data_IF_445948272384
#
_entry.id   IF_445948272384
#
_cell.length_a   1.000
_cell.length_b   1.000
_cell.length_c   1.000
_cell.angle_alpha   90.00
_cell.angle_beta   90.00
_cell.angle_gamma   90.00
#
_symmetry.space_group_name_H-M   'P 1'
#
loop_
_entity.id
_entity.type
_entity.pdbx_description
1 polymer ?
#
# COMPACT_ATOMS: atom_id res chain seq x y z
N UNK A 1 0.70 -7.97 -13.86
CA UNK A 1 0.80 -8.74 -12.67
C UNK A 1 2.55 -8.93 -12.48
N UNK A 2 2.57 -8.58 -11.20
CA UNK A 2 3.88 -8.36 -11.38
C UNK A 2 4.71 -9.97 -10.45
N UNK A 3 3.41 -10.57 -10.36
CA UNK A 3 4.36 -11.96 -9.56
C UNK A 3 3.14 -12.85 -10.16
N UNK A 4 3.68 -14.60 -10.23
CA UNK A 4 2.97 -15.27 -11.12
C UNK A 4 1.95 -15.97 -9.83
N UNK A 5 2.41 -16.15 -8.87
CA UNK A 5 2.15 -16.71 -7.08
C UNK A 5 0.97 -16.19 -6.30
N UNK A 6 0.35 -16.39 -6.00
CA UNK A 6 -1.12 -15.36 -5.62
C UNK A 6 -0.63 -15.09 -4.36
N UNK A 7 0.35 -16.27 -3.69
CA UNK A 7 0.74 -15.92 -2.02
C UNK A 7 1.94 -14.65 -1.98
N UNK A 8 2.19 -14.46 -3.21
CA UNK A 8 3.45 -13.19 -3.26
C UNK A 8 2.54 -11.82 -3.95
N UNK A 9 1.63 -11.59 -4.19
CA UNK A 9 0.57 -10.63 -4.23
C UNK A 9 0.91 -9.67 -3.46
N UNK A 10 1.07 -9.64 -1.95
CA UNK A 10 1.64 -8.54 -1.39
C UNK A 10 2.83 -8.35 -0.35
N UNK A 11 4.18 -9.46 -1.29
CA UNK A 11 5.19 -9.10 -1.16
C UNK A 11 6.01 -8.02 -1.15
N UNK A 12 6.84 -7.68 -0.34
CA UNK A 12 7.86 -6.28 -0.54
C UNK A 12 8.29 -6.26 -1.84
N UNK A 13 8.69 -7.37 -2.64
CA UNK A 13 9.53 -7.86 -3.97
C UNK A 13 8.05 -7.35 -5.10
N UNK A 14 7.16 -7.75 -5.14
CA UNK A 14 6.14 -7.86 -5.72
C UNK A 14 5.87 -6.22 -5.85
N UNK A 15 5.46 -5.10 -4.42
CA UNK A 15 5.36 -3.88 -4.61
C UNK A 15 6.59 -3.11 -4.80
N UNK A 16 7.72 -3.21 -4.73
CA UNK A 16 9.36 -2.63 -5.28
C UNK A 16 9.34 -2.52 -6.96
N UNK A 17 8.50 -3.91 -7.72
CA UNK A 17 8.83 -3.71 -9.31
C UNK A 17 7.58 -3.06 -9.61
N UNK A 18 6.70 -3.22 -8.85
CA UNK A 18 5.54 -1.96 -8.99
C UNK A 18 5.42 -0.52 -9.18
N UNK A 19 6.00 -0.23 -7.82
CA UNK A 19 6.60 1.06 -7.82
C UNK A 19 7.52 1.63 -9.07
N UNK A 20 8.46 0.86 -9.46
CA UNK A 20 9.55 1.27 -10.36
C UNK A 20 8.42 1.06 -11.72
N UNK A 21 7.81 0.71 -12.63
CA UNK A 21 7.28 0.47 -13.46
C UNK A 21 6.48 2.14 -13.51
N UNK A 22 5.43 2.27 -12.12
CA UNK A 22 4.65 3.56 -12.14
C UNK A 22 5.41 4.29 -12.00
N UNK A 23 6.67 4.43 -11.63
CA UNK A 23 8.00 5.77 -12.16
C UNK A 23 8.52 6.31 -13.09
N UNK A 24 8.95 4.87 -14.01
CA UNK A 24 8.94 4.55 -15.54
C UNK A 24 7.84 5.52 -16.37
N UNK A 25 6.83 5.13 -15.92
CA UNK A 25 5.68 5.68 -16.85
C UNK A 25 5.36 7.24 -15.88
N UNK A 26 5.39 7.62 -14.93
CA UNK A 26 5.38 9.24 -14.80
C UNK A 26 6.36 9.78 -15.21
N UNK A 27 7.96 8.71 -15.33
CA UNK A 27 8.80 9.91 -16.37
C UNK A 27 8.52 10.08 -17.94
N UNK A 28 7.89 9.02 -18.32
CA UNK A 28 7.29 9.34 -19.51
C UNK A 28 6.42 10.42 -19.80
N UNK A 29 5.80 10.72 -18.76
CA UNK A 29 4.91 11.65 -19.05
C UNK A 29 4.74 13.22 -18.38
N UNK A 30 6.28 13.50 -17.84
CA UNK A 30 6.72 14.34 -17.12
C UNK A 30 6.62 14.55 -15.71
N UNK A 31 6.01 13.45 -15.03
CA UNK A 31 5.93 13.89 -13.79
C UNK A 31 7.03 13.84 -12.96
N UNK A 32 7.57 15.07 -12.13
CA UNK A 32 8.40 14.93 -11.16
C UNK A 32 8.54 14.65 -9.71
N UNK A 33 7.26 14.55 -9.08
CA UNK A 33 6.78 15.23 -8.00
C UNK A 33 5.40 14.03 -7.58
N UNK A 34 5.11 13.82 -6.36
CA UNK A 34 4.10 12.93 -5.95
C UNK A 34 3.83 13.35 -4.38
N UNK A 35 2.21 13.32 -4.70
CA UNK A 35 1.80 13.27 -2.70
C UNK A 35 1.27 12.02 -3.08
N UNK A 36 2.21 11.32 -1.27
CA UNK A 36 1.40 10.20 -0.89
C UNK A 36 0.65 10.17 -0.13
N UNK A 37 -0.73 9.18 -0.49
CA UNK A 37 -1.61 8.77 0.32
C UNK A 37 -1.58 7.51 0.80
N UNK A 38 -1.24 6.92 1.88
CA UNK A 38 -1.02 5.36 2.53
C UNK A 38 -2.22 5.28 2.54
N UNK A 39 -3.14 3.79 2.38
CA UNK A 39 -4.02 3.44 3.15
C UNK A 39 -3.78 1.88 3.43
N UNK A 40 -4.24 1.40 4.73
CA UNK A 40 -4.56 0.03 4.96
C UNK A 40 -6.31 -0.41 4.39
N UNK A 41 -6.61 -1.45 4.72
CA UNK A 41 -7.99 -1.79 4.33
C UNK A 41 -8.89 -1.10 5.54
N UNK A 42 -8.64 -0.50 6.72
CA UNK A 42 -9.21 -0.05 7.37
C UNK A 42 -10.51 -0.19 7.85
N UNK A 43 -11.60 0.13 8.25
CA UNK A 43 -12.85 -0.35 9.16
C UNK A 43 -12.61 -0.91 10.32
N UNK A 44 -13.39 -1.92 10.17
CA UNK A 44 -13.34 -3.27 10.80
C UNK A 44 -12.59 -4.08 10.51
N UNK A 45 -11.68 -3.84 9.64
CA UNK A 45 -10.24 -4.95 9.02
C UNK A 45 -9.49 -4.10 10.10
N UNK A 46 -7.67 -4.40 9.33
CA UNK A 46 -6.43 -4.31 9.62
C UNK A 46 -6.62 -2.77 8.97
N UNK A 47 -6.14 -1.72 10.35
CA UNK A 47 -5.87 -0.61 10.14
C UNK A 47 -4.65 -0.18 9.99
N UNK A 48 -3.44 -1.48 10.16
CA UNK A 48 -2.09 -1.39 9.49
C UNK A 48 -1.91 -1.50 8.41
N UNK A 49 -1.39 -0.74 7.40
CA UNK A 49 -0.25 -0.98 6.15
C UNK A 49 -0.07 -1.85 5.99
N UNK A 50 -0.32 -2.81 4.69
CA UNK A 50 0.53 -4.04 4.73
C UNK A 50 2.26 -4.15 4.59
N UNK A 51 2.87 -4.94 4.40
CA UNK A 51 4.33 -4.99 4.20
C UNK A 51 4.95 -4.34 2.70
N UNK A 52 4.20 -4.18 1.83
CA UNK A 52 4.28 -3.68 0.30
C UNK A 52 4.50 -2.23 0.67
N UNK A 53 4.00 -1.99 1.87
CA UNK A 53 3.55 -0.06 1.97
C UNK A 53 4.93 0.46 1.82
N UNK A 54 5.51 0.59 2.74
CA UNK A 54 6.71 1.09 2.86
C UNK A 54 7.86 0.84 2.03
N UNK A 55 7.92 -0.88 1.31
CA UNK A 55 8.78 -0.97 0.40
C UNK A 55 8.59 -0.31 -0.96
N UNK A 56 7.46 -0.17 -1.32
CA UNK A 56 6.86 0.47 -2.58
C UNK A 56 7.36 2.22 -2.48
N UNK A 57 7.00 2.81 -1.12
CA UNK A 57 7.54 3.84 -1.14
C UNK A 57 9.12 4.49 -1.25
N UNK A 58 10.01 3.36 -0.75
CA UNK A 58 11.05 3.67 -1.07
C UNK A 58 11.70 3.11 -2.28
N UNK A 59 10.99 2.33 -2.49
CA UNK A 59 10.91 2.69 -4.55
C UNK A 59 11.22 3.52 -5.52
N UNK A 60 9.61 4.35 -4.94
CA UNK A 60 9.28 5.42 -5.81
C UNK A 60 10.52 6.52 -5.30
N UNK A 61 11.29 6.75 -3.92
CA UNK A 61 11.85 7.90 -3.65
C UNK A 61 13.35 7.11 -4.85
N UNK A 62 13.56 5.49 -4.64
CA UNK A 62 14.60 5.45 -5.13
C UNK A 62 14.78 6.15 -7.06
N UNK A 63 13.28 5.75 -7.22
CA UNK A 63 13.17 5.90 -8.94
C UNK A 63 13.48 7.34 -9.28
N UNK A 64 13.41 8.17 -8.39
CA UNK A 64 13.79 9.85 -8.66
C UNK A 64 12.72 10.73 -8.95
N UNK A 65 11.81 9.92 -8.10
CA UNK A 65 10.35 11.23 -7.56
C UNK A 65 10.55 11.69 -6.50
N UNK A 66 10.32 13.36 -6.49
CA UNK A 66 10.50 13.61 -5.40
C UNK A 66 9.14 13.66 -5.05
N UNK A 67 9.52 13.16 -3.15
CA UNK A 67 7.63 12.76 -2.66
C UNK A 67 7.75 14.47 -2.04
N UNK A 68 6.29 14.71 -1.34
CA UNK A 68 5.93 15.65 -1.01
C UNK A 68 4.94 15.19 0.31
N UNK A 69 3.69 15.85 0.20
CA UNK A 69 3.42 15.49 1.35
C UNK A 69 2.59 13.82 1.20
N UNK A 70 2.97 13.13 2.61
CA UNK A 70 2.71 11.61 2.81
C UNK A 70 2.01 12.06 3.92
N UNK A 71 0.55 10.92 3.92
CA UNK A 71 -0.81 11.26 4.60
C UNK A 71 -1.05 9.78 4.54
N UNK A 72 -1.59 9.33 6.08
CA UNK A 72 -2.28 8.29 6.15
C UNK A 72 -4.06 8.33 6.29
N UNK A 73 -4.41 7.63 5.28
CA UNK A 73 -5.82 7.77 4.99
C UNK A 73 -6.72 6.91 4.62
N UNK A 74 -5.93 6.41 5.84
CA UNK A 74 -6.61 4.74 6.71
C UNK A 74 -8.17 5.20 7.07
N UNK A 75 -9.35 4.48 6.78
CA UNK A 75 -10.71 4.72 7.07
C UNK A 75 -10.95 4.18 8.96
N UNK A 76 -10.85 5.28 9.36
CA UNK A 76 -11.12 4.85 11.24
C UNK A 76 -12.41 5.33 11.59
N UNK A 77 -13.60 4.77 11.63
CA UNK A 77 -15.10 4.63 11.60
C UNK A 77 -14.82 5.27 12.90
N UNK A 78 -16.01 6.49 13.58
CA UNK A 78 -16.20 6.54 14.60
C UNK A 78 -16.77 5.73 15.51
N UNK A 79 -17.55 4.86 15.24
CA UNK A 79 -17.81 3.53 15.78
C UNK A 79 -17.50 1.99 14.48
N UNK A 80 -17.64 0.84 15.17
CA UNK A 80 -17.32 0.15 14.25
C UNK A 80 -18.63 -1.39 14.30
N UNK A 81 -19.01 -1.43 12.77
CA UNK A 81 -19.38 -2.78 12.83
C UNK A 81 -19.25 -4.11 13.31
N UNK A 82 -19.42 -5.07 13.52
CA UNK A 82 -19.34 -5.89 14.27
C UNK A 82 -18.31 -6.80 13.17
N UNK A 83 -16.96 -7.12 13.55
CA UNK A 83 -15.98 -7.58 12.59
C UNK A 83 -16.16 -9.46 12.42
N UNK A 84 -15.49 -9.40 11.40
CA UNK A 84 -15.31 -11.26 11.35
C UNK A 84 -14.33 -11.88 12.29
N UNK A 85 -15.34 -13.08 12.63
CA UNK A 85 -14.57 -14.14 13.65
C UNK A 85 -15.23 -14.79 14.67
N UNK A 86 -16.72 -14.05 14.76
CA UNK A 86 -17.37 -14.47 15.72
C UNK A 86 -16.97 -13.67 17.00
N UNK A 87 -17.68 -14.26 18.59
CA UNK A 87 -17.63 -13.94 19.52
C UNK A 87 -15.96 -14.08 20.09
N UNK A 88 -15.67 -15.67 20.13
CA UNK A 88 -14.03 -16.14 19.87
C UNK A 88 -13.07 -15.73 19.05
N UNK A 89 -13.09 -15.20 18.24
CA UNK A 89 -12.19 -14.59 16.99
C UNK A 89 -11.77 -16.10 15.80
N UNK A 90 -11.11 -15.72 15.13
CA UNK A 90 -10.21 -16.71 14.20
C UNK A 90 -9.45 -17.88 15.27
N UNK A 91 -9.82 -19.34 15.63
CA UNK A 91 -9.02 -20.14 15.98
C UNK A 91 -8.36 -20.60 14.62
N UNK A 92 -7.26 -21.01 14.82
CA UNK A 92 -6.27 -21.57 14.02
C UNK A 92 -6.03 -23.21 14.10
#
# INVERSE_FOLDING_TARGET
MKVKADRDESSPYAAMLAAQDVAAKCKEVGITAVHIKLRATGGTKTKTPGPGGQSALRALARSGLRIGRIEDVTPVPSDSTRRKGGRRGRRL
#
